data_IF_187345008886
#
_entry.id   IF_187345008886
#
_cell.length_a   1.000
_cell.length_b   1.000
_cell.length_c   1.000
_cell.angle_alpha   90.00
_cell.angle_beta   90.00
_cell.angle_gamma   90.00
#
_symmetry.space_group_name_H-M   'P 1'
#
loop_
_entity.id
_entity.type
_entity.pdbx_description
1 polymer ?
#
# COMPACT_ATOMS: atom_id res chain seq x y z
N UNK A 1 -19.55 13.65 15.08
CA UNK A 1 -18.26 13.52 15.58
C UNK A 1 -18.75 13.37 17.48
N UNK A 2 -17.92 12.01 17.84
CA UNK A 2 -18.29 11.34 19.03
C UNK A 2 -16.51 12.42 19.69
N UNK A 3 -16.89 13.67 20.75
CA UNK A 3 -15.75 14.01 21.27
C UNK A 3 -14.75 12.96 22.16
N UNK A 4 -15.19 12.45 22.44
CA UNK A 4 -15.27 11.38 23.81
C UNK A 4 -14.49 10.28 23.26
N UNK A 5 -13.92 10.11 22.42
CA UNK A 5 -12.90 9.05 22.02
C UNK A 5 -11.40 9.95 21.90
N UNK A 6 -10.65 9.33 22.51
CA UNK A 6 -9.36 9.61 22.30
C UNK A 6 -8.74 8.88 21.18
N UNK A 7 -8.07 9.50 20.64
CA UNK A 7 -6.74 9.30 19.48
C UNK A 7 -5.40 9.24 19.59
N UNK A 8 -4.57 8.70 18.93
CA UNK A 8 -3.23 8.67 18.63
C UNK A 8 -2.91 8.58 17.05
N UNK A 9 -1.97 10.05 16.87
CA UNK A 9 -1.94 9.97 15.52
C UNK A 9 0.08 10.41 15.36
N UNK A 10 0.37 9.42 14.69
CA UNK A 10 2.05 9.87 14.48
C UNK A 10 2.71 9.88 13.31
N UNK A 11 3.32 10.43 13.22
CA UNK A 11 3.57 10.98 11.25
C UNK A 11 5.32 11.26 11.91
N UNK A 12 6.07 9.72 11.86
CA UNK A 12 7.51 9.72 11.84
C UNK A 12 8.25 10.08 10.77
N UNK A 13 7.54 10.01 9.44
CA UNK A 13 8.46 9.73 8.43
C UNK A 13 8.39 11.46 7.73
N UNK A 14 9.62 12.12 7.72
CA UNK A 14 9.81 13.59 6.77
C UNK A 14 9.61 12.86 5.61
N UNK A 15 8.65 13.72 4.98
CA UNK A 15 7.72 14.05 3.92
C UNK A 15 8.46 15.15 3.01
N UNK A 16 9.10 14.94 1.45
CA UNK A 16 9.25 15.73 0.55
C UNK A 16 8.59 15.70 -0.77
N UNK A 17 8.09 16.55 -0.98
CA UNK A 17 6.96 15.96 -2.21
C UNK A 17 7.15 16.96 -3.56
N UNK A 18 7.28 16.39 -4.79
CA UNK A 18 7.79 17.41 -5.98
C UNK A 18 8.07 16.76 -6.45
N UNK A 19 8.59 17.42 -8.03
CA UNK A 19 8.88 17.11 -9.52
C UNK A 19 10.73 17.05 -9.08
N UNK A 20 11.70 16.32 -8.76
CA UNK A 20 12.50 16.55 -8.59
C UNK A 20 12.96 15.97 -7.31
N UNK A 21 11.72 16.19 -6.32
CA UNK A 21 12.20 15.08 -5.00
C UNK A 21 13.04 13.81 -4.58
N UNK A 22 13.13 13.02 -5.32
CA UNK A 22 14.60 11.92 -5.69
C UNK A 22 15.62 12.52 -5.79
N UNK A 23 16.30 14.10 -6.05
CA UNK A 23 17.29 14.37 -6.36
C UNK A 23 17.78 14.68 -4.79
N UNK A 24 17.01 14.89 -3.63
CA UNK A 24 17.96 15.12 -2.24
C UNK A 24 18.09 14.29 -1.96
N UNK A 25 18.02 13.00 -2.64
CA UNK A 25 18.42 11.62 -1.41
C UNK A 25 19.98 12.18 -0.59
N UNK A 26 21.10 12.42 -1.54
CA UNK A 26 22.17 13.05 -0.65
C UNK A 26 22.26 13.94 0.29
N UNK A 27 21.36 14.74 0.40
CA UNK A 27 21.23 15.46 1.87
C UNK A 27 20.21 14.82 2.84
N UNK A 28 19.29 13.77 2.51
CA UNK A 28 18.76 12.49 3.26
C UNK A 28 19.49 12.12 3.80
N UNK A 29 20.52 11.49 2.90
CA UNK A 29 21.23 10.32 3.92
C UNK A 29 22.15 11.37 4.55
N UNK A 30 22.76 12.17 4.38
CA UNK A 30 23.55 13.25 5.00
C UNK A 30 23.17 13.50 6.48
N UNK A 31 21.88 13.53 6.53
CA UNK A 31 20.56 14.60 7.58
C UNK A 31 20.63 13.19 8.43
N UNK A 32 20.68 11.76 8.04
CA UNK A 32 20.68 10.45 9.08
C UNK A 32 22.19 9.87 8.93
N UNK A 33 23.46 10.93 8.70
CA UNK A 33 24.75 10.35 9.17
C UNK A 33 24.63 9.34 8.40
N UNK A 34 24.50 8.64 7.60
CA UNK A 34 24.88 7.73 6.77
C UNK A 34 26.12 7.67 6.08
N UNK A 35 26.61 6.42 5.91
CA UNK A 35 27.91 5.71 5.77
C UNK A 35 28.41 5.20 4.75
N UNK A 36 27.22 4.08 4.93
CA UNK A 36 27.54 2.84 4.16
C UNK A 36 25.88 1.77 3.84
N UNK A 37 25.39 2.33 3.26
CA UNK A 37 24.07 1.72 2.54
C UNK A 37 23.61 1.17 1.79
N UNK A 38 22.39 0.37 1.95
CA UNK A 38 21.91 -0.73 1.67
C UNK A 38 20.85 -0.52 -0.03
N UNK A 39 20.90 -0.14 -1.23
CA UNK A 39 20.10 -0.04 -1.48
C UNK A 39 18.96 -1.27 -2.01
N UNK A 40 17.65 -0.85 -1.74
CA UNK A 40 16.60 -2.43 -1.92
C UNK A 40 15.56 -1.95 -3.08
N UNK A 41 16.11 -2.78 -4.13
CA UNK A 41 15.31 -2.78 -5.23
C UNK A 41 14.80 -4.08 -5.89
N UNK A 42 13.79 -3.95 -7.11
CA UNK A 42 13.71 -5.08 -7.96
C UNK A 42 13.95 -5.04 -8.97
N UNK A 43 14.00 -5.86 -9.77
CA UNK A 43 14.69 -5.83 -10.99
C UNK A 43 13.87 -5.48 -12.24
N UNK A 44 12.99 -5.16 -11.87
CA UNK A 44 11.93 -4.29 -12.93
C UNK A 44 12.40 -2.86 -13.04
N UNK A 45 12.66 -2.42 -11.70
CA UNK A 45 13.34 -0.94 -11.66
C UNK A 45 14.83 -1.00 -12.04
N UNK A 46 15.65 -2.08 -11.49
CA UNK A 46 16.86 -2.61 -11.90
C UNK A 46 16.91 -1.91 -13.57
N UNK A 47 16.06 -2.74 -14.28
CA UNK A 47 16.25 -2.65 -15.57
C UNK A 47 15.66 -1.22 -16.14
N UNK A 48 14.57 -0.70 -15.76
CA UNK A 48 13.86 0.86 -16.58
C UNK A 48 14.94 1.97 -16.66
N UNK A 49 16.22 1.87 -15.90
CA UNK A 49 17.11 3.07 -15.80
C UNK A 49 16.83 4.05 -14.94
N UNK A 50 15.55 3.89 -13.63
CA UNK A 50 15.74 5.17 -12.61
C UNK A 50 16.62 4.98 -11.96
N UNK A 51 17.38 3.54 -11.90
CA UNK A 51 18.44 3.76 -10.43
C UNK A 51 19.64 4.82 -10.98
N UNK A 52 19.61 5.31 -12.67
CA UNK A 52 20.81 5.52 -12.48
C UNK A 52 21.33 7.35 -11.87
N UNK A 53 20.19 7.17 -11.64
CA UNK A 53 20.17 9.22 -11.03
C UNK A 53 20.47 8.61 -9.83
N UNK A 54 20.19 7.83 -9.21
CA UNK A 54 20.10 7.44 -7.44
C UNK A 54 21.35 7.14 -7.03
N UNK A 55 21.81 5.91 -7.94
CA UNK A 55 23.25 5.78 -8.28
C UNK A 55 24.68 6.77 -8.03
N UNK A 56 24.30 7.47 -9.03
CA UNK A 56 25.09 9.04 -9.43
C UNK A 56 25.43 9.73 -8.19
N UNK A 57 23.94 9.79 -7.34
CA UNK A 57 23.93 10.43 -5.99
C UNK A 57 24.67 9.80 -4.86
N UNK A 58 24.61 8.75 -5.15
CA UNK A 58 25.32 7.90 -3.73
C UNK A 58 27.10 7.64 -3.62
N UNK A 59 27.18 7.69 -5.15
CA UNK A 59 28.80 7.83 -5.53
C UNK A 59 29.12 8.81 -5.86
N UNK A 60 28.97 10.05 -5.74
CA UNK A 60 29.27 11.64 -5.76
C UNK A 60 29.52 11.80 -4.00
N UNK A 61 28.55 11.20 -3.26
CA UNK A 61 28.44 11.07 -2.10
C UNK A 61 29.56 10.67 -1.02
N UNK A 62 30.52 10.15 -1.89
CA UNK A 62 31.14 8.88 -1.49
C UNK A 62 30.65 7.92 -0.37
N UNK A 63 29.31 7.36 -0.45
CA UNK A 63 29.00 6.75 0.26
C UNK A 63 29.59 5.46 0.06
N UNK A 64 29.87 4.05 1.14
CA UNK A 64 29.62 3.07 0.72
C UNK A 64 28.69 2.13 0.66
N UNK A 65 28.35 1.71 -1.05
CA UNK A 65 27.03 1.14 -1.32
C UNK A 65 27.18 -0.19 -1.89
N UNK A 66 26.09 -1.28 -1.21
CA UNK A 66 25.92 -2.21 -2.66
C UNK A 66 24.01 -2.08 -2.94
N UNK A 67 23.65 -2.66 -3.82
CA UNK A 67 22.32 -2.66 -4.40
C UNK A 67 21.88 -4.19 -4.32
N UNK A 68 21.06 -4.55 -3.79
CA UNK A 68 20.03 -5.86 -3.19
C UNK A 68 18.45 -5.69 -4.29
N UNK A 69 19.02 -5.89 -5.61
CA UNK A 69 17.80 -6.00 -6.58
C UNK A 69 16.49 -7.18 -6.88
N UNK A 70 17.05 -8.33 -5.92
CA UNK A 70 16.34 -9.14 -5.68
C UNK A 70 14.74 -9.76 -5.27
N UNK A 71 14.29 -8.38 -4.69
CA UNK A 71 13.26 -8.20 -4.43
C UNK A 71 12.19 -8.74 -5.82
N UNK A 72 10.90 -9.59 -5.09
CA UNK A 72 10.14 -10.22 -5.77
C UNK A 72 9.05 -9.57 -5.75
N UNK A 73 8.00 -9.56 -6.53
CA UNK A 73 6.47 -9.23 -6.02
C UNK A 73 6.13 -9.73 -5.26
N UNK A 74 5.12 -9.36 -4.37
CA UNK A 74 4.92 -9.47 -2.81
C UNK A 74 5.85 -10.68 -2.40
N UNK A 75 7.02 -9.65 -1.87
CA UNK A 75 8.28 -9.79 -1.26
C UNK A 75 7.99 -10.95 -0.46
N UNK A 76 8.85 -11.52 0.10
CA UNK A 76 8.74 -13.15 0.34
C UNK A 76 10.27 -12.98 1.36
N UNK A 77 10.03 -14.20 2.77
CA UNK A 77 10.42 -14.14 3.56
C UNK A 77 11.74 -14.41 3.26
N UNK A 78 12.95 -15.23 2.13
CA UNK A 78 13.89 -15.52 1.86
C UNK A 78 14.12 -14.19 1.25
N UNK A 79 13.47 -13.53 0.49
CA UNK A 79 14.44 -11.90 0.01
C UNK A 79 14.92 -10.49 1.26
N UNK A 80 14.15 -11.06 2.10
CA UNK A 80 14.09 -10.15 3.69
C UNK A 80 15.16 -11.03 4.05
N UNK A 81 15.56 -12.13 4.06
CA UNK A 81 16.37 -12.37 4.69
C UNK A 81 17.81 -12.39 3.84
N UNK A 82 17.98 -12.68 2.44
CA UNK A 82 19.12 -12.15 1.85
C UNK A 82 19.70 -10.76 1.91
N UNK A 83 18.45 -9.73 1.88
CA UNK A 83 18.74 -8.50 1.91
C UNK A 83 19.28 -8.12 3.74
N UNK A 84 18.87 -8.74 4.50
CA UNK A 84 19.12 -8.74 5.97
C UNK A 84 20.85 -9.35 5.67
N UNK A 85 21.08 -10.48 5.10
CA UNK A 85 22.37 -10.92 5.51
C UNK A 85 23.39 -9.97 4.77
N UNK A 86 22.96 -9.64 3.43
CA UNK A 86 23.88 -8.81 2.90
C UNK A 86 24.13 -6.95 3.93
N UNK A 87 22.85 -6.50 4.13
CA UNK A 87 23.68 -5.61 5.28
C UNK A 87 24.15 -5.73 6.13
N UNK A 88 24.61 -6.91 7.47
CA UNK A 88 24.94 -7.52 7.93
C UNK A 88 26.68 -7.48 7.26
N UNK A 89 26.88 -8.12 6.45
CA UNK A 89 28.27 -8.44 5.77
C UNK A 89 28.84 -6.87 5.35
N UNK A 90 27.93 -5.94 4.59
CA UNK A 90 28.68 -4.60 4.05
C UNK A 90 28.57 -3.59 6.06
N UNK A 91 28.07 -4.19 6.42
CA UNK A 91 27.93 -3.01 8.01
C UNK A 91 26.83 -1.88 7.53
N UNK A 92 25.65 -2.22 6.83
CA UNK A 92 24.95 -1.34 6.27
C UNK A 92 24.51 -0.46 7.86
N UNK A 93 24.12 1.06 7.68
CA UNK A 93 24.01 2.02 9.07
C UNK A 93 22.65 2.55 7.89
N UNK A 94 22.36 2.71 6.91
CA UNK A 94 21.18 3.03 6.43
C UNK A 94 20.87 2.21 5.18
N UNK A 95 19.58 1.84 5.01
CA UNK A 95 18.98 1.49 3.85
C UNK A 95 18.21 2.65 2.94
N UNK A 96 18.15 2.53 2.07
CA UNK A 96 17.53 3.12 0.98
C UNK A 96 16.56 2.57 -0.48
N UNK A 97 15.22 2.86 -0.09
CA UNK A 97 14.32 1.87 -0.81
C UNK A 97 13.84 2.27 -2.11
N UNK A 98 14.07 2.15 -3.21
CA UNK A 98 13.37 2.82 -4.27
C UNK A 98 12.59 1.88 -5.36
N UNK A 99 10.94 1.82 -5.49
CA UNK A 99 10.81 0.69 -6.14
C UNK A 99 8.63 1.29 -5.40
N UNK A 100 8.04 0.26 -5.73
CA UNK A 100 6.35 0.11 -5.53
C UNK A 100 6.51 -0.44 -4.22
N UNK A 101 5.29 -0.84 -3.52
CA UNK A 101 5.74 -1.04 -1.91
C UNK A 101 6.52 -2.43 -2.07
N UNK A 102 6.39 -3.47 -2.63
CA UNK A 102 7.54 -4.94 -2.88
C UNK A 102 8.98 -4.47 -2.24
N UNK A 103 9.39 -3.79 -2.80
CA UNK A 103 11.00 -2.96 -2.30
C UNK A 103 10.84 -2.46 -0.81
N UNK A 104 9.90 -1.31 -0.51
CA UNK A 104 9.86 -0.22 0.46
C UNK A 104 9.25 -1.70 1.83
N UNK A 105 8.27 -2.39 1.53
CA UNK A 105 8.21 -3.53 2.50
C UNK A 105 9.26 -4.24 2.66
N UNK A 106 10.16 -4.96 1.60
CA UNK A 106 11.00 -5.52 2.04
C UNK A 106 12.54 -5.33 3.00
N UNK A 107 12.54 -3.62 2.31
CA UNK A 107 13.32 -2.58 3.13
C UNK A 107 13.14 -2.74 4.45
N UNK A 108 11.67 -2.46 4.92
CA UNK A 108 11.60 -2.12 6.17
C UNK A 108 11.45 -3.67 7.25
N UNK A 109 11.40 -4.78 6.62
CA UNK A 109 11.57 -5.73 7.14
C UNK A 109 13.18 -6.37 7.25
N UNK A 110 14.05 -6.11 6.08
CA UNK A 110 15.28 -5.67 6.47
C UNK A 110 15.93 -4.94 7.52
N UNK A 111 15.26 -3.84 7.71
CA UNK A 111 15.74 -2.68 9.05
C UNK A 111 15.01 -3.55 10.47
N UNK A 112 14.66 -4.53 10.47
CA UNK A 112 14.14 -5.08 11.81
C UNK A 112 15.34 -6.43 11.72
N UNK A 113 15.21 -6.90 10.80
CA UNK A 113 15.81 -8.05 10.82
C UNK A 113 17.70 -8.16 10.71
N UNK A 114 18.06 -7.37 10.07
CA UNK A 114 19.48 -7.19 10.14
C UNK A 114 20.46 -6.62 11.50
N UNK A 115 19.51 -5.83 12.44
CA UNK A 115 20.37 -5.74 13.52
C UNK A 115 19.85 -6.74 14.44
N UNK A 116 18.66 -7.60 14.51
CA UNK A 116 18.11 -8.24 15.69
C UNK A 116 18.24 -9.57 15.46
N UNK A 117 18.08 -10.29 14.32
CA UNK A 117 18.84 -11.65 13.79
C UNK A 117 17.22 -12.18 13.63
N UNK A 118 17.16 -13.52 13.55
CA UNK A 118 16.15 -14.52 13.21
C UNK A 118 15.31 -14.38 12.45
N UNK A 119 14.28 -15.04 12.05
CA UNK A 119 13.27 -15.11 10.78
C UNK A 119 12.39 -13.76 10.70
N UNK A 120 11.94 -13.42 9.91
CA UNK A 120 11.21 -11.69 9.84
C UNK A 120 9.83 -12.23 9.90
N UNK A 121 9.14 -13.71 10.40
CA UNK A 121 7.88 -13.98 10.57
C UNK A 121 8.02 -13.86 12.21
N UNK A 122 9.06 -13.62 13.50
CA UNK A 122 9.05 -13.78 14.28
C UNK A 122 8.63 -12.22 14.90
N UNK A 123 8.37 -11.60 13.90
CA UNK A 123 8.24 -9.47 14.26
C UNK A 123 6.71 -9.77 13.66
N UNK A 124 6.09 -10.66 13.63
CA UNK A 124 4.59 -10.61 13.59
C UNK A 124 4.23 -10.44 14.88
N UNK A 125 4.83 -10.43 15.90
CA UNK A 125 4.81 -9.77 17.17
C UNK A 125 5.86 -8.48 17.39
N UNK A 126 5.28 -7.55 17.39
CA UNK A 126 5.95 -6.40 17.74
C UNK A 126 6.58 -5.79 18.96
N UNK A 127 6.35 -7.36 19.84
CA UNK A 127 6.83 -7.10 20.84
C UNK A 127 8.69 -7.44 20.80
N UNK A 128 8.83 -7.75 19.76
CA UNK A 128 10.00 -8.37 19.29
C UNK A 128 10.92 -7.20 19.28
N UNK A 129 10.78 -6.34 18.42
CA UNK A 129 11.78 -4.84 18.03
C UNK A 129 11.82 -4.54 19.55
N UNK A 130 12.80 -5.15 20.07
CA UNK A 130 13.36 -4.55 21.35
C UNK A 130 14.23 -3.37 20.91
N UNK A 131 15.02 -3.12 20.09
CA UNK A 131 16.30 -2.39 19.92
C UNK A 131 15.90 -1.48 18.60
N UNK A 132 17.20 -0.28 18.14
CA UNK A 132 17.04 0.22 17.11
C UNK A 132 16.96 -0.46 15.70
N UNK A 133 16.56 -0.10 15.12
CA UNK A 133 16.10 -0.36 13.72
C UNK A 133 16.95 0.43 12.61
N UNK A 134 17.43 -0.17 11.58
CA UNK A 134 18.27 0.76 10.91
C UNK A 134 17.39 1.74 10.19
N UNK A 135 17.70 2.74 9.71
CA UNK A 135 17.35 4.01 9.15
C UNK A 135 16.85 3.77 7.69
N UNK A 136 15.47 4.07 7.53
CA UNK A 136 15.14 4.08 6.29
C UNK A 136 14.90 4.91 5.02
N UNK A 137 15.19 5.59 4.11
CA UNK A 137 14.61 6.57 2.91
C UNK A 137 14.35 5.45 1.78
N UNK A 138 12.65 6.01 1.71
CA UNK A 138 11.71 5.88 0.43
C UNK A 138 11.90 6.62 -0.32
N UNK A 139 11.77 5.93 -1.62
CA UNK A 139 11.60 6.36 -2.70
C UNK A 139 10.31 5.77 -3.63
N UNK A 140 9.39 6.18 -3.68
CA UNK A 140 8.27 5.42 -4.05
C UNK A 140 7.72 5.76 -5.90
N UNK A 141 7.91 4.46 -6.30
CA UNK A 141 7.95 4.60 -8.08
C UNK A 141 6.92 4.55 -8.04
N UNK A 142 5.28 4.05 -7.52
CA UNK A 142 4.39 3.73 -7.48
C UNK A 142 3.08 4.96 -7.15
N UNK A 143 2.10 5.16 -7.30
CA UNK A 143 0.88 6.06 -6.67
C UNK A 143 -0.14 5.20 -6.76
N UNK A 144 0.16 4.04 -4.81
CA UNK A 144 -0.65 2.81 -4.77
C UNK A 144 -0.93 2.60 -3.32
N UNK A 145 0.25 2.12 -2.75
CA UNK A 145 0.51 1.45 -1.50
C UNK A 145 0.59 1.80 -0.38
N UNK A 146 1.66 3.53 -0.49
CA UNK A 146 1.83 4.29 0.14
C UNK A 146 2.39 3.88 1.47
N UNK A 147 3.36 2.89 1.17
CA UNK A 147 4.57 1.96 1.86
C UNK A 147 6.04 3.30 2.82
N UNK A 148 5.66 4.09 1.58
CA UNK A 148 6.62 5.03 2.13
C UNK A 148 6.61 6.27 3.12
N UNK A 149 5.08 5.93 4.17
CA UNK A 149 4.53 6.71 5.05
C UNK A 149 3.88 5.47 6.12
N UNK A 150 3.69 4.43 5.87
CA UNK A 150 3.27 3.28 6.91
C UNK A 150 4.36 2.85 7.56
N UNK A 151 3.70 2.26 8.68
CA UNK A 151 4.74 1.44 10.01
C UNK A 151 4.19 0.28 9.48
N UNK A 152 3.58 -0.33 8.63
CA UNK A 152 3.66 -1.90 8.73
C UNK A 152 4.67 -2.30 7.33
N UNK A 153 4.89 -3.88 7.17
CA UNK A 153 5.12 -4.40 6.19
C UNK A 153 4.87 -5.47 5.70
N UNK A 154 4.14 -6.22 4.69
CA UNK A 154 3.52 -7.26 4.76
C UNK A 154 4.27 -7.53 3.57
N UNK A 155 4.68 -8.88 4.08
CA UNK A 155 6.18 -10.21 3.62
C UNK A 155 5.51 -11.57 3.37
N UNK A 156 5.22 -12.78 2.27
CA UNK A 156 5.16 -13.40 2.13
C UNK A 156 5.73 -14.53 2.56
N UNK A 157 5.41 -15.06 3.80
CA UNK A 157 5.69 -16.58 4.13
C UNK A 157 5.80 -17.73 3.11
N UNK A 158 6.51 -18.29 2.56
CA UNK A 158 6.68 -19.16 1.34
C UNK A 158 5.88 -20.32 2.10
N UNK A 159 6.66 -20.90 3.46
CA UNK A 159 5.81 -21.92 3.76
C UNK A 159 4.29 -22.08 4.27
N UNK A 160 3.91 -21.25 4.51
CA UNK A 160 2.33 -20.98 5.33
C UNK A 160 1.62 -20.53 3.84
N UNK A 161 2.21 -20.14 2.94
CA UNK A 161 1.42 -19.55 1.37
C UNK A 161 0.80 -18.41 2.23
N UNK A 162 1.27 -17.44 3.16
CA UNK A 162 0.48 -16.87 4.14
C UNK A 162 1.06 -15.12 3.51
N UNK A 163 0.52 -14.49 3.70
CA UNK A 163 0.88 -13.37 4.33
C UNK A 163 0.81 -12.57 5.64
N UNK A 164 2.14 -12.13 6.26
CA UNK A 164 1.85 -11.71 7.23
C UNK A 164 2.56 -10.78 7.58
N UNK A 165 2.17 -9.13 8.34
CA UNK A 165 2.34 -7.96 8.40
C UNK A 165 3.14 -7.80 9.67
N UNK A 166 4.83 -7.26 9.93
CA UNK A 166 5.52 -6.20 10.93
C UNK A 166 5.08 -5.17 11.02
N UNK A 167 4.21 -5.17 12.32
CA UNK A 167 3.82 -3.56 12.56
C UNK A 167 4.65 -3.13 13.50
N UNK A 168 5.15 -2.08 13.52
CA UNK A 168 5.96 -1.12 14.30
C UNK A 168 5.74 0.52 14.41
N UNK A 169 6.04 1.67 14.98
CA UNK A 169 6.27 2.39 14.57
C UNK A 169 7.82 2.89 13.63
N UNK A 170 8.95 2.69 14.75
CA UNK A 170 10.26 2.61 14.48
C UNK A 170 10.39 1.96 12.63
N UNK A 171 9.56 0.82 12.26
CA UNK A 171 9.84 0.88 10.97
C UNK A 171 9.59 1.64 9.61
N UNK A 172 8.32 2.61 9.87
CA UNK A 172 8.18 4.07 9.24
C UNK A 172 9.27 4.36 8.62
N UNK A 173 10.10 4.70 7.34
CA UNK A 173 10.91 5.27 6.71
C UNK A 173 11.32 6.65 7.75
N UNK A 174 12.30 7.10 7.88
CA UNK A 174 12.99 8.33 8.57
C UNK A 174 12.61 9.09 7.67
N UNK A 175 12.59 9.23 6.10
CA UNK A 175 12.36 10.53 5.25
C UNK A 175 11.87 9.59 3.60
N UNK A 176 10.76 10.16 3.42
CA UNK A 176 10.21 10.00 2.07
C UNK A 176 10.02 10.88 1.23
N UNK A 177 11.27 10.54 -0.39
CA UNK A 177 10.97 11.17 -1.73
C UNK A 177 10.58 10.87 -2.52
N UNK A 178 8.88 12.00 -2.27
CA UNK A 178 7.95 11.62 -3.63
C UNK A 178 7.97 12.44 -4.41
N UNK A 179 8.57 11.31 -5.84
CA UNK A 179 8.88 12.42 -6.87
C UNK A 179 7.86 12.10 -8.05
N UNK A 180 6.95 12.83 -8.72
CA UNK A 180 6.17 12.07 -9.89
C UNK A 180 6.56 11.87 -10.59
N UNK A 181 8.09 12.27 -11.76
CA UNK A 181 8.89 12.13 -12.56
C UNK A 181 9.17 10.22 -12.33
N UNK A 182 9.27 9.56 -11.15
CA UNK A 182 9.50 8.51 -11.15
C UNK A 182 8.16 7.62 -11.15
N UNK A 183 7.35 8.05 -11.31
CA UNK A 183 5.99 7.49 -11.38
C UNK A 183 5.55 7.19 -13.20
N UNK A 184 6.22 8.26 -13.64
CA UNK A 184 5.95 8.38 -15.40
C UNK A 184 6.01 6.89 -16.12
N UNK A 185 7.26 6.38 -16.04
CA UNK A 185 7.08 5.14 -16.42
C UNK A 185 6.45 3.86 -16.25
N UNK A 186 5.68 4.24 -15.34
CA UNK A 186 4.96 2.98 -14.82
C UNK A 186 3.68 2.48 -16.16
N UNK A 187 3.79 1.44 -16.61
CA UNK A 187 2.92 0.31 -17.48
C UNK A 187 0.99 1.00 -17.29
N UNK A 188 0.15 1.71 -18.41
CA UNK A 188 -1.45 1.48 -18.11
C UNK A 188 -1.99 0.81 -16.86
N UNK A 189 -1.78 -0.31 -17.09
CA UNK A 189 -2.61 -1.46 -16.43
C UNK A 189 -2.13 -1.44 -14.72
N UNK A 190 -0.72 -1.21 -14.89
CA UNK A 190 -0.26 -1.30 -12.91
C UNK A 190 -0.76 -0.27 -12.97
N UNK A 191 -0.92 1.45 -13.06
CA UNK A 191 -1.24 2.52 -13.27
C UNK A 191 -2.84 2.53 -12.48
N UNK A 192 -3.43 1.67 -13.37
CA UNK A 192 -4.74 1.59 -12.71
C UNK A 192 -4.68 0.65 -11.43
N UNK A 193 -4.25 -0.47 -11.45
CA UNK A 193 -4.35 -1.53 -10.26
C UNK A 193 -4.34 -0.61 -8.87
N UNK A 194 -2.89 0.51 -9.08
CA UNK A 194 -2.52 0.93 -7.95
C UNK A 194 -3.14 2.00 -7.62
N UNK A 195 -3.71 2.69 -8.62
CA UNK A 195 -4.34 4.01 -8.35
C UNK A 195 -5.65 3.22 -7.78
N UNK A 196 -6.32 2.49 -8.14
CA UNK A 196 -7.37 1.60 -7.60
C UNK A 196 -7.17 1.19 -5.92
N UNK A 197 -6.02 0.69 -5.98
CA UNK A 197 -5.43 0.61 -4.93
C UNK A 197 -5.55 1.53 -3.75
N UNK A 198 -4.59 2.68 -3.66
CA UNK A 198 -4.87 3.60 -3.26
C UNK A 198 -6.37 4.19 -2.95
N UNK A 199 -7.44 4.32 -3.94
CA UNK A 199 -8.83 4.56 -3.48
C UNK A 199 -9.18 3.40 -2.59
N UNK A 200 -8.90 2.08 -2.54
CA UNK A 200 -9.01 1.26 -1.52
C UNK A 200 -8.99 1.76 -0.32
N UNK A 201 -7.52 1.91 -0.14
CA UNK A 201 -6.85 2.88 0.90
C UNK A 201 -7.41 3.55 2.06
N UNK A 202 -8.05 4.92 0.52
CA UNK A 202 -8.84 5.64 1.40
C UNK A 202 -10.04 5.51 1.83
N UNK A 203 -10.85 4.56 0.95
CA UNK A 203 -12.60 4.46 1.31
C UNK A 203 -12.59 3.08 2.37
N UNK A 204 -11.62 2.37 2.80
CA UNK A 204 -11.43 1.66 3.69
C UNK A 204 -11.21 2.68 5.16
N UNK A 205 -9.97 2.65 4.87
CA UNK A 205 -9.37 3.61 6.09
C UNK A 205 -10.10 4.82 6.89
N UNK A 206 -11.09 5.56 5.51
CA UNK A 206 -12.33 6.77 5.96
C UNK A 206 -13.30 5.34 6.59
N UNK A 207 -13.65 4.80 6.61
CA UNK A 207 -14.76 3.59 7.00
C UNK A 207 -14.30 2.78 7.96
N UNK A 208 -13.41 2.47 8.07
CA UNK A 208 -12.92 1.46 9.24
C UNK A 208 -13.52 1.78 10.86
N UNK A 209 -13.39 1.14 11.83
CA UNK A 209 -13.74 1.20 13.02
C UNK A 209 -13.07 2.12 13.33
N UNK A 210 -11.74 2.15 13.49
CA UNK A 210 -10.56 3.22 13.82
C UNK A 210 -10.63 4.06 13.51
N UNK A 211 -11.04 4.51 12.46
CA UNK A 211 -11.13 6.16 11.80
C UNK A 211 -11.36 7.32 12.80
N UNK A 212 -10.82 7.97 12.83
CA UNK A 212 -10.69 9.59 13.44
C UNK A 212 -10.00 10.85 12.73
N UNK A 213 -10.48 11.80 13.26
CA UNK A 213 -10.89 12.90 12.46
C UNK A 213 -9.28 13.35 11.29
N UNK A 214 -7.96 13.03 11.73
CA UNK A 214 -7.00 13.18 10.68
C UNK A 214 -6.89 12.58 9.82
N UNK A 215 -7.13 11.33 9.55
CA UNK A 215 -7.49 10.28 8.67
C UNK A 215 -8.45 10.21 7.96
N UNK A 216 -9.56 11.11 8.34
CA UNK A 216 -10.89 11.41 7.90
C UNK A 216 -11.05 12.28 6.53
N UNK A 217 -10.12 13.53 7.28
CA UNK A 217 -10.00 14.49 6.35
C UNK A 217 -8.94 13.98 4.87
N UNK A 218 -7.81 13.53 5.67
CA UNK A 218 -6.83 12.56 4.54
C UNK A 218 -7.49 11.80 3.22
N UNK A 219 -8.41 10.90 3.85
CA UNK A 219 -8.81 9.90 3.44
C UNK A 219 -10.25 10.51 2.08
N UNK A 220 -10.71 11.26 2.79
CA UNK A 220 -11.65 12.65 1.48
C UNK A 220 -10.68 13.29 0.34
N UNK A 221 -9.73 13.59 0.82
CA UNK A 221 -8.82 14.46 -0.08
C UNK A 221 -8.48 13.53 -1.26
N UNK A 222 -7.46 12.48 -0.51
CA UNK A 222 -7.64 11.51 -1.59
C UNK A 222 -8.09 10.93 -2.47
N UNK A 223 -9.20 10.26 -2.10
CA UNK A 223 -10.80 10.33 -2.95
C UNK A 223 -10.61 11.34 -3.87
N UNK A 224 -10.67 12.57 -4.05
CA UNK A 224 -10.82 13.92 -4.83
C UNK A 224 -9.88 13.93 -5.46
N UNK A 225 -8.97 13.79 -5.06
CA UNK A 225 -7.37 13.82 -5.95
C UNK A 225 -7.03 12.40 -6.82
N UNK A 226 -7.92 11.82 -6.78
CA UNK A 226 -7.79 9.81 -7.34
C UNK A 226 -8.72 10.18 -8.43
N UNK A 227 -9.77 10.40 -8.15
CA UNK A 227 -11.13 10.57 -8.93
C UNK A 227 -10.46 11.59 -9.95
N UNK A 228 -9.71 12.95 -9.47
CA UNK A 228 -9.49 13.69 -10.70
C UNK A 228 -8.63 13.08 -11.94
N UNK A 229 -7.84 12.67 -11.21
CA UNK A 229 -6.63 12.45 -12.08
C UNK A 229 -6.00 10.81 -12.50
N UNK A 230 -6.62 9.74 -11.94
CA UNK A 230 -6.17 8.49 -12.30
C UNK A 230 -6.69 8.16 -13.72
N UNK A 231 -7.79 8.22 -14.37
CA UNK A 231 -8.18 8.53 -15.65
C UNK A 231 -7.07 8.81 -16.71
N UNK A 232 -6.48 10.33 -16.47
CA UNK A 232 -5.35 10.87 -16.78
C UNK A 232 -4.28 10.21 -16.74
N UNK A 233 -3.98 9.40 -15.62
CA UNK A 233 -2.66 8.99 -15.67
C UNK A 233 -2.44 7.67 -16.10
N UNK A 234 -3.64 6.72 -16.46
CA UNK A 234 -3.45 5.73 -16.86
C UNK A 234 -3.22 5.72 -18.06
N UNK A 235 -4.31 6.83 -19.35
CA UNK A 235 -4.21 6.80 -20.82
C UNK A 235 -3.37 7.79 -21.24
N UNK A 236 -2.69 9.06 -20.37
CA UNK A 236 -1.21 9.76 -20.68
C UNK A 236 -0.49 10.04 -19.22
N UNK A 237 0.34 8.90 -19.03
CA UNK A 237 1.30 8.35 -18.43
C UNK A 237 2.67 9.57 -18.09
N UNK A 238 2.71 10.32 -19.35
CA UNK A 238 3.19 11.44 -19.19
C UNK A 238 3.01 12.49 -18.63
N UNK A 239 1.83 12.85 -18.22
CA UNK A 239 0.50 13.92 -17.82
C UNK A 239 1.38 14.31 -16.40
N UNK A 240 2.27 14.87 -15.96
CA UNK A 240 2.93 15.62 -14.82
C UNK A 240 1.57 15.60 -13.64
N UNK A 241 0.75 16.39 -14.17
CA UNK A 241 -0.04 16.94 -13.01
C UNK A 241 -0.98 15.58 -12.92
N UNK A 242 -1.56 14.64 -13.67
CA UNK A 242 -2.04 13.75 -13.36
C UNK A 242 -1.06 12.62 -12.45
N UNK A 243 0.71 12.71 -12.92
CA UNK A 243 1.26 11.29 -11.81
C UNK A 243 1.29 12.48 -10.43
N UNK A 244 1.26 13.64 -10.12
CA UNK A 244 1.86 14.36 -9.07
C UNK A 244 0.08 14.25 -8.49
N UNK A 245 -0.97 14.46 -8.59
CA UNK A 245 -2.34 14.09 -8.13
C UNK A 245 -2.06 12.38 -7.62
N UNK A 246 -2.37 11.58 -8.69
CA UNK A 246 -1.94 10.66 -7.88
C UNK A 246 -1.24 9.83 -6.95
N UNK A 247 -0.03 10.48 -6.59
CA UNK A 247 0.60 10.47 -5.99
C UNK A 247 0.79 10.76 -4.63
N UNK A 248 0.29 11.91 -4.87
CA UNK A 248 -0.57 12.49 -3.26
C UNK A 248 -1.42 12.29 -3.03
N UNK A 249 -2.64 11.84 -4.00
CA UNK A 249 -3.65 11.02 -3.41
C UNK A 249 -3.43 9.74 -2.51
N UNK A 250 -2.27 9.06 -3.01
CA UNK A 250 -1.76 7.68 -2.36
C UNK A 250 -1.34 7.90 -1.14
N UNK A 251 -0.46 9.16 -0.98
CA UNK A 251 -0.06 9.20 0.49
C UNK A 251 -0.81 9.86 1.12
N UNK A 252 -1.82 10.79 1.20
CA UNK A 252 -3.15 10.41 1.37
C UNK A 252 -3.98 9.19 2.12
N UNK A 253 -3.94 8.88 1.44
CA UNK A 253 -4.51 7.44 1.53
C UNK A 253 -3.92 6.87 2.64
N UNK A 254 -2.46 6.71 2.06
CA UNK A 254 -1.64 5.74 2.98
C UNK A 254 -1.76 6.46 4.73
N UNK A 255 -1.78 7.77 4.77
CA UNK A 255 -1.63 8.78 5.92
C UNK A 255 -3.12 8.21 6.77
N UNK A 256 -4.18 8.14 6.19
CA UNK A 256 -5.47 7.49 7.01
C UNK A 256 -5.28 6.04 7.30
N UNK A 257 -5.18 5.11 6.60
CA UNK A 257 -5.51 4.16 6.88
C UNK A 257 -4.21 3.53 7.69
N UNK A 258 -3.15 4.27 7.86
CA UNK A 258 -2.12 4.05 8.77
C UNK A 258 -2.46 4.04 10.61
N UNK A 259 -3.73 5.05 10.65
CA UNK A 259 -4.03 5.13 11.88
C UNK A 259 -5.62 4.88 11.92
N UNK A 260 -5.99 3.74 11.17
CA UNK A 260 -7.50 3.68 11.31
C UNK A 260 -7.73 1.97 10.84
N UNK A 261 -6.70 1.74 10.12
CA UNK A 261 -6.49 0.08 9.64
C UNK A 261 -7.44 -0.12 8.39
N UNK A 262 -7.08 -1.08 7.09
CA UNK A 262 -7.71 -1.60 6.60
C UNK A 262 -8.93 -2.61 6.62
N UNK A 263 -9.66 -3.28 5.80
CA UNK A 263 -10.95 -3.48 6.24
C UNK A 263 -10.96 -4.86 5.46
N UNK A 264 -12.13 -5.56 5.09
CA UNK A 264 -12.01 -6.65 4.54
C UNK A 264 -11.99 -7.13 3.21
N UNK A 265 -12.02 -5.62 2.12
CA UNK A 265 -11.55 -5.58 0.96
C UNK A 265 -9.71 -6.13 0.94
N UNK A 266 -9.29 -6.14 2.15
CA UNK A 266 -7.43 -6.24 1.74
C UNK A 266 -7.80 -7.63 2.70
N UNK A 267 -8.50 -7.88 3.53
CA UNK A 267 -8.00 -9.18 4.18
C UNK A 267 -8.41 -10.36 3.13
N UNK A 268 -9.80 -10.24 1.91
CA UNK A 268 -9.55 -10.87 0.89
C UNK A 268 -8.45 -11.02 -0.25
N UNK A 269 -8.10 -9.55 -0.63
CA UNK A 269 -7.01 -9.42 -1.29
C UNK A 269 -5.78 -10.04 -0.51
N UNK A 270 -5.62 -10.05 0.51
CA UNK A 270 -4.12 -10.89 0.89
C UNK A 270 -4.66 -12.10 0.81
N UNK A 271 -5.67 -12.95 1.39
CA UNK A 271 -6.25 -14.13 1.16
C UNK A 271 -5.26 -14.93 -0.40
N UNK A 272 -5.89 -14.13 -1.61
CA UNK A 272 -5.83 -14.07 -2.77
C UNK A 272 -4.54 -13.93 -3.22
N UNK A 273 -3.84 -13.09 -2.60
CA UNK A 273 -2.73 -12.91 -3.22
C UNK A 273 -1.56 -14.13 -2.77
N UNK A 274 -1.85 -14.04 -1.12
CA UNK A 274 -1.11 -15.16 -0.57
C UNK A 274 -1.32 -16.81 -1.50
N UNK A 275 -2.37 -17.04 -1.73
CA UNK A 275 -3.30 -18.51 -2.54
C UNK A 275 -2.20 -18.56 -3.86
N UNK A 276 -2.08 -17.53 -4.84
CA UNK A 276 -2.42 -17.22 -6.39
C UNK A 276 -1.26 -16.50 -6.98
N UNK A 277 -0.31 -15.45 -5.67
CA UNK A 277 0.45 -14.76 -5.72
C UNK A 277 -0.03 -13.75 -6.59
N UNK A 278 -1.25 -13.32 -7.28
CA UNK A 278 -1.89 -12.41 -7.71
C UNK A 278 -1.19 -11.09 -7.37
N UNK A 279 -1.10 -9.86 -7.88
CA UNK A 279 -0.97 -8.74 -7.97
C UNK A 279 -1.79 -8.01 -6.58
N UNK A 280 -1.38 -7.16 -5.91
CA UNK A 280 -1.87 -6.91 -4.46
C UNK A 280 -3.33 -5.78 -4.82
N UNK A 281 -2.84 -4.90 -5.79
CA UNK A 281 -3.42 -3.78 -6.12
C UNK A 281 -4.46 -4.06 -7.07
N UNK A 282 -4.51 -5.03 -7.93
CA UNK A 282 -5.65 -5.77 -8.72
C UNK A 282 -6.59 -6.33 -7.70
N UNK A 283 -6.07 -7.48 -7.08
CA UNK A 283 -7.00 -8.42 -5.93
C UNK A 283 -8.21 -6.85 -5.23
N UNK A 284 -7.41 -5.99 -4.60
CA UNK A 284 -7.63 -5.25 -4.46
C UNK A 284 -9.26 -4.15 -5.16
N UNK A 285 -8.67 -4.00 -6.07
CA UNK A 285 -9.67 -2.99 -7.18
C UNK A 285 -10.96 -4.14 -7.18
N UNK A 286 -10.47 -5.21 -7.74
CA UNK A 286 -11.67 -5.92 -8.01
C UNK A 286 -12.80 -6.48 -6.96
N UNK A 287 -11.87 -6.68 -5.83
CA UNK A 287 -12.93 -6.63 -4.76
C UNK A 287 -14.06 -5.22 -4.24
N UNK A 288 -12.97 -4.41 -4.55
CA UNK A 288 -13.74 -2.98 -3.66
C UNK A 288 -15.20 -2.78 -3.56
N UNK A 289 -15.97 -2.62 -5.12
CA UNK A 289 -17.21 -2.38 -5.46
C UNK A 289 -17.96 -3.11 -4.67
N UNK A 290 -17.71 -4.92 -4.48
CA UNK A 290 -18.69 -5.70 -3.64
C UNK A 290 -18.59 -5.24 -2.33
N UNK A 291 -17.29 -5.52 -1.61
CA UNK A 291 -17.35 -5.20 -0.26
C UNK A 291 -18.09 -3.90 0.07
N UNK A 292 -18.10 -2.32 -0.75
CA UNK A 292 -18.69 -1.49 -0.41
C UNK A 292 -19.77 -1.74 -0.47
N UNK A 293 -20.89 -2.36 -1.12
CA UNK A 293 -22.17 -3.05 -1.51
C UNK A 293 -22.64 -3.61 0.02
N UNK A 294 -21.92 -4.18 0.39
CA UNK A 294 -21.83 -5.24 1.72
C UNK A 294 -21.85 -4.45 3.10
N UNK A 295 -20.91 -3.17 2.76
CA UNK A 295 -21.07 -2.74 4.35
C UNK A 295 -21.59 -1.30 4.19
N UNK A 296 -23.03 -0.95 2.96
CA UNK A 296 -23.83 -0.46 2.72
C UNK A 296 -24.60 0.65 3.95
N UNK A 297 -24.78 -0.97 4.07
CA UNK A 297 -26.41 -0.11 5.48
C UNK A 297 -25.39 0.44 6.38
N UNK A 298 -24.38 0.10 7.02
CA UNK A 298 -23.73 0.25 8.00
C UNK A 298 -22.76 1.73 8.03
N UNK A 299 -22.72 1.75 6.80
CA UNK A 299 -21.79 3.13 6.42
C UNK A 299 -22.10 3.78 5.43
N UNK A 300 -23.77 4.13 5.25
CA UNK A 300 -24.45 5.18 4.51
C UNK A 300 -24.21 6.11 4.25
N UNK A 301 -24.07 7.04 5.62
CA UNK A 301 -23.41 8.40 5.64
C UNK A 301 -21.93 8.89 5.64
N UNK A 302 -21.39 7.80 5.52
CA UNK A 302 -19.54 7.86 5.44
C UNK A 302 -19.60 7.84 3.76
N UNK A 303 -20.67 6.83 3.23
CA UNK A 303 -20.54 6.75 1.20
C UNK A 303 -21.05 8.41 1.24
N UNK A 304 -21.71 8.47 1.58
CA UNK A 304 -22.59 9.51 0.85
C UNK A 304 -21.43 11.05 0.63
N UNK A 305 -20.92 11.11 2.00
CA UNK A 305 -19.59 11.96 1.84
C UNK A 305 -18.37 11.40 1.11
N UNK A 306 -18.25 10.39 0.63
CA UNK A 306 -17.44 10.02 -0.16
C UNK A 306 -18.03 9.98 -1.66
N UNK A 307 -19.49 10.10 -2.19
CA UNK A 307 -20.17 10.46 -3.10
C UNK A 307 -19.62 12.15 -3.34
N UNK A 308 -19.49 12.76 -1.80
CA UNK A 308 -19.24 14.06 -1.94
C UNK A 308 -18.34 14.83 -2.54
N UNK A 309 -16.92 14.07 -2.03
CA UNK A 309 -15.65 13.94 -2.15
C UNK A 309 -15.28 13.41 -3.68
N UNK A 310 -15.89 12.31 -4.37
CA UNK A 310 -16.19 12.29 -5.99
C UNK A 310 -16.59 13.03 -6.93
N UNK A 311 -17.55 14.53 -6.26
CA UNK A 311 -17.83 15.23 -7.27
C UNK A 311 -19.47 15.10 -7.24
N UNK A 312 -19.80 13.92 -7.04
CA UNK A 312 -21.38 13.42 -7.06
C UNK A 312 -22.32 14.09 -6.40
N UNK A 313 -23.68 14.70 -6.70
CA UNK A 313 -24.85 15.21 -5.81
C UNK A 313 -25.50 14.22 -5.43
N UNK A 314 -26.58 14.07 -4.45
CA UNK A 314 -27.26 12.91 -4.00
C UNK A 314 -28.53 13.86 -3.00
N UNK A 315 -29.20 13.13 -2.72
CA UNK A 315 -30.60 13.33 -2.48
C UNK A 315 -31.12 12.94 -0.52
N UNK A 316 -30.41 11.62 -0.88
CA UNK A 316 -30.33 11.25 0.74
C UNK A 316 -29.14 10.57 0.93
N UNK A 317 -28.60 10.12 2.15
CA UNK A 317 -27.43 9.56 2.66
C UNK A 317 -27.20 8.29 1.89
N UNK A 318 -28.63 7.17 1.94
CA UNK A 318 -28.73 6.31 0.89
C UNK A 318 -28.78 6.61 -0.56
N UNK A 319 -29.25 7.58 -1.08
CA UNK A 319 -28.87 7.27 -2.65
C UNK A 319 -27.55 8.06 -2.49
N UNK A 320 -26.63 8.68 -1.94
CA UNK A 320 -25.22 8.85 -1.82
C UNK A 320 -24.69 8.01 -2.00
N UNK A 321 -24.66 6.99 -0.75
CA UNK A 321 -23.79 5.73 -0.93
C UNK A 321 -24.18 4.76 -1.97
N UNK A 322 -25.24 4.42 -2.64
CA UNK A 322 -25.60 3.52 -4.03
C UNK A 322 -24.92 4.90 -5.09
N UNK A 323 -24.60 5.75 -5.05
CA UNK A 323 -23.79 6.47 -5.80
C UNK A 323 -22.58 6.32 -6.26
N UNK A 324 -21.90 6.33 -4.87
CA UNK A 324 -20.64 6.12 -4.49
C UNK A 324 -19.78 4.86 -5.26
N UNK A 325 -20.84 3.74 -4.82
CA UNK A 325 -20.57 2.65 -5.24
C UNK A 325 -20.75 2.25 -6.75
N UNK A 326 -21.60 2.94 -7.62
CA UNK A 326 -21.79 2.68 -9.19
C UNK A 326 -20.60 3.43 -9.54
N UNK A 327 -19.95 4.57 -9.08
CA UNK A 327 -19.09 5.78 -9.42
C UNK A 327 -17.81 4.69 -9.25
N UNK A 328 -17.33 4.13 -8.35
CA UNK A 328 -16.51 2.74 -8.05
C UNK A 328 -15.73 1.91 -9.39
N UNK A 329 -17.22 1.46 -9.64
CA UNK A 329 -17.64 0.20 -10.14
C UNK A 329 -17.33 0.75 -11.76
N UNK A 330 -17.98 2.26 -12.02
CA UNK A 330 -17.30 3.04 -13.24
C UNK A 330 -16.09 3.05 -13.42
N UNK A 331 -15.44 4.00 -12.62
CA UNK A 331 -13.80 3.95 -12.52
C UNK A 331 -13.16 2.74 -12.71
N UNK A 332 -13.29 1.32 -12.35
CA UNK A 332 -13.04 0.18 -12.26
C UNK A 332 -12.77 -0.28 -14.17
N UNK A 333 -14.37 0.25 -14.53
CA UNK A 333 -14.28 -0.47 -16.02
C UNK A 333 -13.90 0.45 -16.95
N UNK A 334 -13.91 1.81 -16.49
CA UNK A 334 -13.13 3.06 -17.38
C UNK A 334 -11.49 3.25 -17.73
N UNK A 335 -10.92 2.21 -16.22
CA UNK A 335 -9.42 2.14 -16.38
C UNK A 335 -8.78 0.55 -16.78
N UNK A 336 -10.13 0.35 -17.38
CA UNK A 336 -10.14 -1.28 -17.44
C UNK A 336 -9.33 -2.46 -16.88
N UNK A 337 -9.67 -2.55 -15.58
CA UNK A 337 -9.43 -3.68 -14.66
C UNK A 337 -9.87 -4.80 -15.20
N UNK A 338 -9.30 -5.83 -14.66
CA UNK A 338 -9.11 -7.09 -14.96
C UNK A 338 -10.34 -7.59 -14.37
N UNK A 339 -11.62 -8.67 -14.90
CA UNK A 339 -13.14 -8.72 -13.82
C UNK A 339 -12.07 -10.14 -13.11
N UNK A 340 -12.97 -10.26 -11.61
CA UNK A 340 -12.31 -10.97 -10.67
C UNK A 340 -12.55 -12.25 -11.35
N UNK A 341 -13.32 -12.87 -12.13
CA UNK A 341 -13.21 -14.16 -13.09
C UNK A 341 -11.70 -14.57 -13.93
N UNK A 342 -11.01 -13.26 -14.25
CA UNK A 342 -9.69 -13.34 -14.66
C UNK A 342 -8.75 -13.75 -13.58
N UNK A 343 -8.96 -13.78 -12.95
CA UNK A 343 -7.90 -14.36 -11.41
C UNK A 343 -7.75 -15.53 -11.01
N UNK A 344 -8.55 -16.15 -11.65
CA UNK A 344 -8.62 -18.02 -12.00
C UNK A 344 -8.41 -18.34 -10.46
N UNK A 345 -9.45 -18.18 -9.60
CA UNK A 345 -9.76 -18.73 -8.47
C UNK A 345 -10.68 -19.97 -9.08
N UNK A 346 -10.05 -20.94 -8.06
CA UNK A 346 -10.73 -22.68 -8.25
C UNK A 346 -11.90 -22.18 -7.67
N UNK A 347 -12.89 -23.06 -7.95
CA UNK A 347 -14.21 -23.25 -6.93
C UNK A 347 -13.88 -24.16 -5.61
N UNK A 348 -12.84 -24.94 -5.40
CA UNK A 348 -12.42 -25.75 -4.69
C UNK A 348 -11.36 -24.97 -3.48
N UNK A 349 -11.04 -23.83 -4.11
CA UNK A 349 -10.27 -22.76 -2.66
C UNK A 349 -10.90 -21.74 -2.03
N UNK A 350 -12.71 -21.15 -2.35
CA UNK A 350 -13.29 -20.77 -1.89
C UNK A 350 -13.46 -20.81 -0.42
N UNK A 351 -13.85 -22.10 0.36
CA UNK A 351 -13.84 -22.34 1.58
C UNK A 351 -12.38 -21.64 2.26
N UNK A 352 -11.21 -21.91 1.95
CA UNK A 352 -9.62 -21.46 2.11
C UNK A 352 -9.57 -20.04 2.30
N UNK A 353 -10.05 -19.38 1.05
CA UNK A 353 -10.09 -17.93 1.30
C UNK A 353 -10.71 -17.60 2.27
N UNK A 354 -12.07 -17.56 2.01
CA UNK A 354 -13.08 -16.83 3.27
C UNK A 354 -12.27 -17.56 4.37
N UNK A 355 -11.95 -18.47 4.99
CA UNK A 355 -11.44 -19.10 5.91
C UNK A 355 -10.21 -17.76 6.40
N UNK A 356 -8.97 -17.82 5.22
CA UNK A 356 -7.77 -17.05 5.59
C UNK A 356 -8.43 -15.46 5.52
N UNK A 357 -9.81 -14.87 5.18
CA UNK A 357 -9.95 -13.81 5.21
C UNK A 357 -10.74 -13.57 6.51
N UNK A 358 -11.23 -14.24 6.92
CA UNK A 358 -12.43 -14.30 8.36
C UNK A 358 -11.24 -14.05 8.97
N UNK A 359 -10.13 -14.68 9.33
CA UNK A 359 -9.14 -14.66 10.61
C UNK A 359 -7.85 -13.82 10.12
N UNK A 360 -7.87 -13.08 9.12
CA UNK A 360 -7.01 -12.02 9.04
C UNK A 360 -6.93 -10.60 10.16
N UNK A 361 -5.63 -9.98 10.62
CA UNK A 361 -5.85 -9.10 11.74
C UNK A 361 -7.26 -7.81 11.30
N UNK A 362 -6.87 -7.37 10.24
CA UNK A 362 -7.80 -6.38 10.04
C UNK A 362 -9.08 -6.47 9.60
N UNK A 363 -10.05 -7.52 9.85
CA UNK A 363 -11.35 -7.95 9.63
C UNK A 363 -11.52 -7.51 10.75
N UNK A 364 -11.51 -7.35 12.17
CA UNK A 364 -11.89 -6.89 12.59
C UNK A 364 -12.03 -5.18 12.41
N UNK A 365 -11.35 -4.55 12.07
CA UNK A 365 -11.33 -3.05 11.61
C UNK A 365 -12.66 -3.10 10.48
N UNK A 366 -13.62 -3.82 9.90
CA UNK A 366 -14.46 -4.10 9.15
C UNK A 366 -16.05 -3.06 9.31
N UNK A 367 -16.32 -2.05 8.93
CA UNK A 367 -17.73 -1.24 9.32
C UNK A 367 -18.36 -2.23 10.09
N UNK A 368 -19.21 -3.38 8.95
CA UNK A 368 -19.72 -4.15 9.47
C UNK A 368 -19.23 -5.32 9.79
N UNK A 369 -19.51 -6.23 11.14
CA UNK A 369 -18.81 -7.50 11.22
C UNK A 369 -19.07 -8.67 10.14
N UNK A 370 -17.92 -9.50 10.19
CA UNK A 370 -17.51 -10.54 8.48
C UNK A 370 -17.27 -11.48 9.44
N UNK A 371 -18.00 -12.81 9.13
CA UNK A 371 -17.93 -14.20 9.33
C UNK A 371 -17.13 -14.67 7.98
N UNK A 372 -16.63 -16.19 8.22
CA UNK A 372 -16.25 -16.91 6.89
C UNK A 372 -17.56 -17.14 6.21
N UNK A 373 -18.98 -16.75 6.57
CA UNK A 373 -19.95 -17.41 5.67
C UNK A 373 -20.02 -16.01 4.96
N UNK A 374 -20.25 -15.12 5.59
CA UNK A 374 -20.10 -13.45 4.71
C UNK A 374 -18.72 -13.60 3.54
N UNK A 375 -17.74 -14.08 3.52
CA UNK A 375 -16.88 -13.93 2.75
C UNK A 375 -16.94 -14.90 1.83
N UNK A 376 -17.55 -16.34 1.73
CA UNK A 376 -18.21 -17.56 1.13
C UNK A 376 -19.35 -16.63 0.13
N UNK A 377 -20.02 -15.60 0.87
CA UNK A 377 -21.54 -15.09 0.09
C UNK A 377 -20.24 -14.03 -0.92
N UNK A 378 -19.76 -13.44 -0.55
CA UNK A 378 -18.73 -12.15 -0.90
C UNK A 378 -18.11 -12.51 -2.28
N UNK A 379 -17.44 -13.68 -1.96
CA UNK A 379 -16.46 -14.33 -3.39
C UNK A 379 -17.13 -14.92 -4.38
N UNK A 380 -18.61 -15.86 -3.81
CA UNK A 380 -19.54 -16.37 -4.60
C UNK A 380 -20.23 -15.55 -5.76
N UNK A 381 -20.94 -14.13 -5.09
CA UNK A 381 -21.00 -12.73 -5.72
C UNK A 381 -19.97 -12.17 -6.56
N UNK A 382 -18.30 -12.14 -6.25
CA UNK A 382 -17.73 -11.77 -7.12
C UNK A 382 -17.25 -12.56 -8.25
N UNK A 383 -17.46 -14.04 -8.09
CA UNK A 383 -17.47 -14.90 -8.91
C UNK A 383 -18.61 -15.19 -10.56
N UNK A 384 -19.60 -14.68 -9.99
CA UNK A 384 -21.34 -14.59 -10.71
C UNK A 384 -21.03 -13.02 -11.17
N UNK A 385 -20.53 -12.12 -10.99
CA UNK A 385 -20.32 -11.16 -11.80
C UNK A 385 -19.61 -10.64 -12.77
N UNK A 386 -20.07 -9.80 -13.55
CA UNK A 386 -19.55 -9.20 -15.46
C UNK A 386 -18.89 -8.22 -14.72
N UNK A 387 -18.14 -8.00 -13.62
CA UNK A 387 -17.48 -6.60 -13.24
C UNK A 387 -16.20 -6.72 -14.52
#
# INVERSE_FOLDING_TARGET
MNYENSFIFELPTKIQYGIGAARHLAEALHELKASSVLLVTDKGIEQSGLLAGIVDQLGQGRLNFEIFSEVEPNPKDHNVDKGAELARQMQADCLVAIGGGSPIDCAKAIAVVAPHGGEPRQYEDPSRITGEVLPLVAIPTTAGTGSEVTFSSVITDTRRKFKFSIHHTRIAPRIALLDPELTATMPPALTAATGMDALTHAVEGYTAKGSQPLGDAAALHAIELIVAHLNSAVFDGRNMEARAGMLLGSLLAAISFSHSDVAAVHCLAEALGGKYDTAHGVCNAVVLPAAMEYNMAYCADKYARIATAMGIAYDTPQDGARRAVEAVKKMAREVQLPSFASLGVNAEDIEELAFNSSINGSNGSNPRPMTQEDYLTLIKSLMSSDL
#
